data_IF_723086823253
#
_entry.id   IF_723086823253
#
_cell.length_a   1.000
_cell.length_b   1.000
_cell.length_c   1.000
_cell.angle_alpha   90.00
_cell.angle_beta   90.00
_cell.angle_gamma   90.00
#
_symmetry.space_group_name_H-M   'P 1'
#
loop_
_entity.id
_entity.type
_entity.pdbx_description
1 polymer ?
#
# COMPACT_ATOMS: atom_id res chain seq x y z
N UNK A 1 -10.24 9.12 -10.76
CA UNK A 1 -10.61 10.15 -10.82
C UNK A 1 -11.27 10.45 -9.03
N UNK A 2 -10.97 9.74 -8.13
CA UNK A 2 -11.51 10.12 -7.11
C UNK A 2 -10.47 9.57 -5.62
N UNK A 3 -9.16 9.39 -5.83
CA UNK A 3 -8.57 8.95 -4.79
C UNK A 3 -8.54 7.82 -4.29
N UNK A 4 -9.23 6.85 -4.96
CA UNK A 4 -9.27 5.54 -4.76
C UNK A 4 -8.96 4.48 -4.97
N UNK A 5 -8.29 3.44 -3.95
CA UNK A 5 -7.85 2.25 -4.19
C UNK A 5 -8.79 0.73 -4.14
N UNK A 6 -8.40 0.88 -5.72
CA UNK A 6 -9.21 -0.79 -5.79
C UNK A 6 -8.17 -2.28 -5.90
N UNK A 7 -8.99 -3.16 -5.52
CA UNK A 7 -8.59 -4.48 -4.94
C UNK A 7 -9.72 -5.04 -6.18
N UNK A 8 -8.78 -6.61 -6.21
CA UNK A 8 -9.86 -7.66 -6.80
C UNK A 8 -10.22 -8.83 -5.97
N UNK A 9 -11.72 -9.08 -5.62
CA UNK A 9 -12.31 -10.37 -4.38
C UNK A 9 -12.58 -11.91 -5.28
N UNK A 10 -11.26 -12.80 -5.07
CA UNK A 10 -11.90 -13.82 -5.25
C UNK A 10 -13.30 -14.35 -4.85
N UNK A 11 -13.89 -15.23 -5.64
CA UNK A 11 -15.16 -15.08 -5.74
C UNK A 11 -15.91 -16.55 -4.41
N UNK A 12 -14.07 -17.29 -4.47
CA UNK A 12 -14.48 -18.44 -3.84
C UNK A 12 -13.82 -18.52 -2.27
N UNK A 13 -12.67 -17.45 -2.24
CA UNK A 13 -12.12 -17.48 -1.04
C UNK A 13 -12.65 -15.90 -0.05
N UNK A 14 -13.08 -14.97 -1.21
CA UNK A 14 -13.74 -13.47 -0.79
C UNK A 14 -11.94 -12.86 -0.25
N UNK A 15 -10.77 -13.90 -0.69
CA UNK A 15 -9.40 -12.67 -0.15
C UNK A 15 -9.61 -11.77 -1.58
N UNK A 16 -9.29 -10.47 -0.67
CA UNK A 16 -8.75 -9.33 -2.07
C UNK A 16 -7.45 -9.00 -1.90
N UNK A 17 -7.32 -8.78 -3.46
CA UNK A 17 -6.01 -8.41 -3.48
C UNK A 17 -5.53 -7.06 -3.87
N UNK A 18 -4.70 -6.51 -3.22
CA UNK A 18 -4.43 -4.84 -3.90
C UNK A 18 -2.52 -5.08 -3.77
N UNK A 19 -2.00 -4.96 -4.58
CA UNK A 19 -2.68 -4.44 -5.83
C UNK A 19 -3.53 -5.51 -6.63
N UNK A 20 -4.50 -5.02 -7.39
CA UNK A 20 -5.21 -6.00 -8.35
C UNK A 20 -4.37 -7.61 -8.85
N UNK A 21 -5.42 -8.58 -8.67
CA UNK A 21 -4.76 -9.37 -9.50
C UNK A 21 -5.91 -10.31 -10.29
N UNK A 22 -5.61 -11.04 -11.91
CA UNK A 22 -6.74 -11.44 -12.61
C UNK A 22 -7.01 -12.56 -12.11
N UNK A 23 -5.66 -13.78 -11.33
CA UNK A 23 -5.99 -15.05 -11.04
C UNK A 23 -6.23 -15.34 -9.62
N UNK A 24 -6.35 -15.73 -8.54
CA UNK A 24 -6.30 -15.93 -7.88
C UNK A 24 -4.92 -17.35 -7.49
N UNK A 25 -4.14 -16.73 -6.68
CA UNK A 25 -2.77 -18.05 -6.29
C UNK A 25 -3.46 -18.61 -5.36
N UNK A 26 -4.52 -18.67 -4.44
CA UNK A 26 -4.86 -19.85 -3.74
C UNK A 26 -5.72 -20.89 -4.55
N UNK A 27 -6.67 -20.11 -4.78
CA UNK A 27 -7.83 -21.12 -5.59
C UNK A 27 -7.75 -21.54 -6.89
N UNK A 28 -7.01 -20.62 -7.70
CA UNK A 28 -6.81 -20.95 -9.39
C UNK A 28 -7.55 -20.27 -10.56
N UNK A 29 -8.27 -19.55 -9.77
CA UNK A 29 -9.91 -18.87 -10.33
C UNK A 29 -9.38 -17.76 -10.89
N UNK A 30 -10.56 -17.30 -11.77
CA UNK A 30 -10.28 -15.81 -12.18
C UNK A 30 -11.21 -15.12 -11.72
N UNK A 31 -10.37 -13.61 -11.57
CA UNK A 31 -11.24 -12.86 -10.62
C UNK A 31 -11.69 -11.18 -11.37
N UNK A 32 -13.01 -11.36 -11.76
CA UNK A 32 -13.45 -10.43 -12.45
C UNK A 32 -14.19 -9.53 -11.49
N UNK A 33 -14.52 -9.65 -10.00
CA UNK A 33 -14.91 -8.16 -9.23
C UNK A 33 -14.04 -7.51 -8.81
N UNK A 34 -13.96 -6.24 -8.65
CA UNK A 34 -13.56 -5.30 -8.24
C UNK A 34 -14.20 -4.34 -7.15
N UNK A 35 -13.24 -4.47 -6.20
CA UNK A 35 -13.99 -3.53 -5.06
C UNK A 35 -12.90 -2.33 -4.41
N UNK A 36 -13.41 -1.63 -3.90
CA UNK A 36 -12.70 -0.45 -3.20
C UNK A 36 -12.79 -1.13 -1.87
N UNK A 37 -11.22 -0.38 -1.47
CA UNK A 37 -10.61 -0.90 -0.20
C UNK A 37 -10.45 0.45 0.49
N UNK A 38 -10.72 1.69 0.32
CA UNK A 38 -10.31 2.63 1.27
C UNK A 38 -8.89 3.07 1.18
N UNK A 39 -8.70 4.02 1.82
CA UNK A 39 -7.04 4.73 1.84
C UNK A 39 -6.70 4.48 3.05
N UNK A 40 -7.39 4.01 4.20
CA UNK A 40 -6.81 3.66 5.42
C UNK A 40 -5.96 2.23 5.68
N UNK A 41 -5.17 2.08 6.64
CA UNK A 41 -4.83 0.92 6.61
C UNK A 41 -3.88 0.32 7.52
N UNK A 42 -3.20 -0.78 8.45
CA UNK A 42 -2.25 -0.57 9.44
C UNK A 42 -1.41 -1.37 8.51
N UNK A 43 0.08 -0.81 9.57
CA UNK A 43 1.43 -1.03 9.16
C UNK A 43 1.82 -2.26 9.56
N UNK A 44 2.01 -3.19 8.87
CA UNK A 44 1.93 -4.43 9.41
C UNK A 44 3.72 -4.65 9.51
N UNK A 45 4.63 -4.65 8.85
CA UNK A 45 6.28 -4.34 9.29
C UNK A 45 7.11 -3.19 8.04
N UNK A 46 8.14 -2.63 8.41
CA UNK A 46 8.90 -1.58 7.74
C UNK A 46 10.49 -1.87 7.67
N UNK A 47 10.96 -1.30 6.92
CA UNK A 47 12.84 -1.20 6.68
C UNK A 47 12.62 -0.08 6.62
N UNK A 48 13.62 0.74 7.27
CA UNK A 48 14.51 1.99 6.73
C UNK A 48 16.02 1.48 5.94
N UNK A 49 15.25 2.38 5.04
CA UNK A 49 16.87 2.69 3.90
C UNK A 49 17.51 4.15 4.44
N UNK A 50 18.84 3.72 4.72
CA UNK A 50 19.52 4.30 5.41
C UNK A 50 21.10 4.82 4.15
N UNK A 51 21.10 4.03 3.69
CA UNK A 51 22.42 3.87 2.50
C UNK A 51 21.88 3.92 1.02
N UNK A 52 22.57 4.84 0.24
CA UNK A 52 22.24 5.30 -1.01
C UNK A 52 22.84 3.92 -2.35
N UNK A 53 22.10 3.54 -3.22
CA UNK A 53 22.75 2.72 -4.42
C UNK A 53 22.10 3.62 -5.80
N UNK A 54 22.67 4.45 -5.75
CA UNK A 54 22.62 5.15 -6.85
C UNK A 54 21.96 4.83 -8.12
N UNK A 55 20.72 5.08 -8.68
CA UNK A 55 19.98 4.42 -9.83
C UNK A 55 18.98 3.39 -9.75
N UNK A 56 19.05 2.38 -8.55
CA UNK A 56 18.10 1.86 -8.04
C UNK A 56 17.16 1.86 -6.51
N UNK A 57 17.64 3.25 -6.51
CA UNK A 57 16.53 3.61 -5.00
C UNK A 57 15.59 4.46 -5.27
N UNK A 58 13.96 4.83 -5.71
CA UNK A 58 13.34 5.95 -5.63
C UNK A 58 13.56 7.11 -4.72
N UNK A 59 13.95 7.13 -3.70
CA UNK A 59 14.22 8.05 -2.86
C UNK A 59 15.58 8.26 -2.11
N UNK A 60 16.20 9.59 -1.65
CA UNK A 60 17.51 9.42 -1.07
C UNK A 60 16.84 9.16 0.77
N UNK A 61 18.19 8.35 0.97
CA UNK A 61 18.18 7.91 2.63
C UNK A 61 18.05 9.48 3.75
N UNK A 62 17.81 9.23 4.92
CA UNK A 62 16.81 7.55 5.28
C UNK A 62 15.15 7.95 4.33
N UNK A 63 14.68 6.97 3.81
CA UNK A 63 13.26 6.50 3.85
C UNK A 63 13.12 5.49 4.17
N UNK A 64 11.24 5.06 5.01
CA UNK A 64 10.79 3.97 5.13
C UNK A 64 9.78 3.27 3.85
N UNK A 65 10.47 2.00 4.17
CA UNK A 65 9.37 1.39 3.19
C UNK A 65 8.17 0.30 4.16
N UNK A 66 7.41 0.21 3.82
CA UNK A 66 6.10 -0.23 5.04
C UNK A 66 5.26 -1.53 4.12
N UNK A 67 5.31 -2.42 4.45
CA UNK A 67 4.12 -3.48 4.17
C UNK A 67 2.62 -2.96 4.84
N UNK A 68 1.58 -1.87 4.25
CA UNK A 68 0.48 -1.79 4.65
C UNK A 68 -0.76 -2.37 4.07
N UNK A 69 -1.45 -2.69 5.24
CA UNK A 69 -2.48 -3.52 5.31
C UNK A 69 -3.68 -2.48 4.61
N UNK A 70 -4.40 -2.54 3.77
CA UNK A 70 -4.91 -1.84 3.53
C UNK A 70 -6.66 -2.09 4.44
N UNK A 71 -7.75 -1.48 4.61
CA UNK A 71 -9.05 -2.05 5.36
C UNK A 71 -9.79 -1.97 4.57
N UNK A 72 -10.64 -3.77 4.32
CA UNK A 72 -10.74 -4.22 2.85
C UNK A 72 -9.84 -5.43 2.60
N UNK A 73 -8.72 -5.00 2.33
CA UNK A 73 -7.84 -5.66 1.92
C UNK A 73 -7.41 -7.19 2.04
N UNK A 74 -7.19 -8.23 1.90
CA UNK A 74 -6.42 -9.18 2.11
C UNK A 74 -4.83 -9.34 2.24
N UNK A 75 -4.31 -8.71 1.40
CA UNK A 75 -3.09 -8.97 0.74
C UNK A 75 -2.54 -7.29 1.68
N UNK A 76 -1.01 -7.31 2.02
CA UNK A 76 -0.10 -5.93 1.99
C UNK A 76 0.21 -5.84 1.04
N UNK A 77 0.49 -3.91 0.73
CA UNK A 77 0.67 -3.29 -0.16
C UNK A 77 2.15 -3.07 0.31
N UNK A 78 3.65 -2.68 -0.79
CA UNK A 78 4.38 -2.73 -0.17
C UNK A 78 4.46 -0.65 -0.91
N UNK A 79 4.72 0.08 0.40
CA UNK A 79 4.89 1.50 -0.02
C UNK A 79 6.05 2.24 0.61
N UNK A 80 6.43 3.46 0.78
CA UNK A 80 7.18 4.59 1.33
C UNK A 80 5.83 5.28 2.68
N UNK A 81 6.54 5.34 3.58
CA UNK A 81 5.88 6.18 4.55
C UNK A 81 6.61 7.53 4.81
N UNK A 82 5.53 8.44 5.25
CA UNK A 82 6.05 9.96 4.81
C UNK A 82 5.64 10.49 6.16
N UNK A 83 5.51 11.68 6.56
CA UNK A 83 4.91 12.20 7.43
C UNK A 83 5.70 11.90 8.71
N UNK A 84 6.51 10.81 8.75
CA UNK A 84 6.93 10.82 10.12
C UNK A 84 8.63 10.38 10.09
N UNK A 85 9.16 10.82 11.34
CA UNK A 85 10.68 10.14 11.50
C UNK A 85 10.70 8.76 11.41
N UNK A 86 11.56 7.79 10.90
CA UNK A 86 11.84 7.08 11.29
C UNK A 86 11.77 6.45 12.81
N UNK A 87 12.26 6.82 13.66
CA UNK A 87 12.32 6.50 14.86
C UNK A 87 11.16 6.19 15.64
N UNK A 88 9.84 7.36 15.05
CA UNK A 88 8.55 6.95 15.61
C UNK A 88 7.86 5.95 14.67
N UNK A 89 8.51 5.24 13.77
CA UNK A 89 7.38 3.93 12.86
C UNK A 89 7.26 2.76 13.68
N UNK A 90 5.91 2.48 14.09
CA UNK A 90 5.31 1.40 15.08
C UNK A 90 4.92 0.17 14.05
N UNK A 91 5.08 -0.97 14.42
CA UNK A 91 4.19 -2.22 13.72
C UNK A 91 3.02 -1.85 14.34
N UNK A 92 1.90 -2.38 13.51
CA UNK A 92 0.32 -1.67 14.13
C UNK A 92 -0.03 -0.64 14.17
N UNK A 93 0.64 0.85 13.49
CA UNK A 93 0.19 1.96 13.48
C UNK A 93 -0.77 2.09 12.37
N UNK A 94 -1.64 3.12 12.25
CA UNK A 94 -2.91 3.37 11.50
C UNK A 94 -1.89 4.51 10.54
N UNK A 95 -1.84 4.29 8.90
CA UNK A 95 -1.26 5.10 8.32
C UNK A 95 -2.83 5.17 7.07
N UNK A 96 -2.41 6.24 6.32
CA UNK A 96 -3.50 7.16 5.14
C UNK A 96 -2.62 7.71 4.24
N UNK A 97 -3.13 6.86 2.83
CA UNK A 97 -2.33 7.18 1.47
C UNK A 97 -2.82 8.74 1.34
N UNK A 98 -1.85 9.18 0.71
CA UNK A 98 -1.53 10.58 0.38
C UNK A 98 -1.41 10.91 -1.25
N UNK A 99 -2.31 11.09 -1.93
CA UNK A 99 -1.92 10.89 -3.31
C UNK A 99 -1.20 11.83 -4.25
N UNK A 100 -0.17 11.73 -5.32
CA UNK A 100 0.04 13.18 -5.90
C UNK A 100 -1.02 13.75 -6.59
N UNK A 101 -0.97 15.01 -7.09
CA UNK A 101 -1.61 15.57 -7.51
C UNK A 101 -1.87 15.54 -9.37
N UNK A 102 -1.22 15.03 -9.68
CA UNK A 102 -0.91 14.32 -11.03
C UNK A 102 -1.28 13.14 -11.27
N UNK A 103 -2.12 12.24 -11.90
CA UNK A 103 -1.89 10.54 -11.79
C UNK A 103 -2.22 10.05 -13.03
N UNK A 104 -1.53 8.68 -12.81
CA UNK A 104 -1.30 8.32 -14.42
C UNK A 104 -2.73 6.95 -14.18
N UNK A 105 -3.59 6.42 -12.78
CA UNK A 105 -4.11 5.23 -12.77
C UNK A 105 -3.15 4.13 -12.48
N UNK A 106 -2.66 4.35 -11.91
CA UNK A 106 -1.61 3.65 -11.07
C UNK A 106 -1.32 3.62 -9.64
N UNK A 107 -0.58 2.06 -8.95
CA UNK A 107 -0.36 2.43 -7.65
C UNK A 107 0.65 3.62 -7.19
N UNK A 108 1.53 4.02 -7.98
CA UNK A 108 2.47 4.95 -7.68
C UNK A 108 1.85 6.51 -8.08
N UNK A 109 0.83 6.48 -7.91
CA UNK A 109 -0.28 7.74 -7.91
C UNK A 109 -0.57 7.94 -6.54
N UNK A 110 -0.49 6.95 -5.51
CA UNK A 110 0.18 7.45 -3.98
C UNK A 110 1.01 7.46 -3.62
N UNK A 111 1.43 8.58 -3.72
CA UNK A 111 2.86 9.45 -3.04
C UNK A 111 3.54 8.48 -2.11
N UNK A 112 2.73 8.39 -0.84
CA UNK A 112 3.14 7.49 0.34
C UNK A 112 2.08 7.64 1.37
N UNK A 113 2.37 6.94 2.57
CA UNK A 113 1.36 6.64 3.19
C UNK A 113 1.81 7.59 4.75
N UNK A 114 0.92 8.44 5.71
CA UNK A 114 1.37 8.91 6.39
C UNK A 114 0.65 8.32 7.70
N UNK A 115 0.76 8.67 8.93
CA UNK A 115 0.12 8.42 10.21
C UNK A 115 -1.60 8.92 10.22
N UNK A 116 -2.11 8.67 10.54
CA UNK A 116 -3.44 8.58 11.13
C UNK A 116 -3.34 9.62 12.24
N UNK A 117 -3.59 10.94 12.71
CA UNK A 117 -3.11 11.06 13.83
C UNK A 117 -4.44 11.01 14.60
N UNK A 118 -3.90 10.15 15.79
CA UNK A 118 -4.62 9.64 16.85
C UNK A 118 -6.06 11.05 17.84
#
# INVERSE_FOLDING_TARGET
>A
DHCKIWGTKCPRCGWVYVPPRETCPRCFLDIDEWVEVGDAGTLLTYTITRYSVPGIQPHEPPYALGIIKLDGAGSGLVHLLGEIEPEDIRVGMRVQAVFREVREGNYLDIEYFKPLRS
#
